data_IF_813961481128
#
_entry.id   IF_813961481128
#
_cell.length_a   1.000
_cell.length_b   1.000
_cell.length_c   1.000
_cell.angle_alpha   90.00
_cell.angle_beta   90.00
_cell.angle_gamma   90.00
#
_symmetry.space_group_name_H-M   'P 1'
#
loop_
_entity.id
_entity.type
_entity.pdbx_description
1 polymer ?
#
# COMPACT_ATOMS: atom_id res chain seq x y z
N UNK A 1 26.17 49.62 -6.84
CA UNK A 1 27.40 48.16 -6.40
C UNK A 1 25.88 47.44 -6.13
N UNK A 2 25.82 46.27 -7.17
CA UNK A 2 24.64 44.93 -6.23
C UNK A 2 25.69 44.23 -5.26
N UNK A 3 24.84 44.74 -3.94
CA UNK A 3 25.50 43.82 -3.06
C UNK A 3 25.07 42.36 -3.07
N UNK A 4 26.18 41.39 -3.46
CA UNK A 4 26.03 39.97 -3.31
C UNK A 4 26.65 39.22 -2.04
N UNK A 5 25.14 38.75 -1.63
CA UNK A 5 25.10 38.46 0.10
C UNK A 5 25.88 36.95 0.20
N UNK A 6 27.23 37.00 0.08
CA UNK A 6 27.85 35.79 -0.24
C UNK A 6 26.98 34.60 0.99
N UNK A 7 27.12 33.08 0.52
CA UNK A 7 26.04 32.29 1.39
C UNK A 7 27.38 31.94 2.57
N UNK A 8 27.41 30.44 2.49
CA UNK A 8 28.25 29.72 3.17
C UNK A 8 29.61 29.58 2.81
N UNK A 9 30.62 30.03 3.52
CA UNK A 9 32.34 30.33 3.29
C UNK A 9 32.93 29.47 4.27
N UNK A 10 33.52 28.62 3.76
CA UNK A 10 34.69 27.70 4.41
C UNK A 10 35.89 27.92 3.62
N UNK A 11 37.22 27.98 4.88
CA UNK A 11 38.51 27.71 4.64
C UNK A 11 39.14 26.74 4.40
N UNK A 12 39.67 26.65 2.87
CA UNK A 12 40.74 25.21 2.98
C UNK A 12 41.64 25.58 2.62
N UNK A 13 43.13 24.56 2.80
CA UNK A 13 44.50 24.45 2.25
C UNK A 13 44.26 24.36 0.67
N UNK A 14 44.86 25.26 0.27
CA UNK A 14 45.06 24.73 -1.70
C UNK A 14 45.92 23.75 -1.94
N UNK A 15 45.85 23.03 -2.97
CA UNK A 15 46.41 21.87 -2.89
C UNK A 15 47.60 22.45 -4.19
N UNK A 16 47.75 23.38 -5.36
CA UNK A 16 47.81 23.77 -6.08
C UNK A 16 48.40 25.73 -6.04
N UNK A 17 49.13 26.09 -7.06
CA UNK A 17 48.86 27.86 -7.00
C UNK A 17 47.47 28.37 -7.62
N UNK A 18 46.47 29.25 -7.11
CA UNK A 18 45.01 29.21 -7.57
C UNK A 18 45.24 30.27 -7.69
N UNK A 19 46.23 30.96 -7.72
CA UNK A 19 46.37 32.71 -8.38
C UNK A 19 45.71 33.16 -9.05
N UNK A 20 45.54 32.52 -10.38
CA UNK A 20 44.83 32.90 -11.39
C UNK A 20 43.08 32.18 -11.31
N UNK A 21 43.07 31.73 -10.43
CA UNK A 21 41.58 31.00 -10.39
C UNK A 21 40.29 31.66 -9.54
N UNK A 22 40.50 33.17 -8.77
CA UNK A 22 39.84 33.73 -8.51
C UNK A 22 37.73 33.51 -9.39
N UNK A 23 37.29 33.35 -8.51
CA UNK A 23 35.97 32.79 -9.12
C UNK A 23 35.81 31.81 -9.95
N UNK A 24 37.03 30.87 -9.73
CA UNK A 24 36.62 29.75 -10.35
C UNK A 24 35.81 28.76 -9.74
N UNK A 25 35.28 27.31 -9.86
CA UNK A 25 34.57 26.50 -9.57
C UNK A 25 36.21 25.51 -8.94
N UNK A 26 36.26 25.00 -8.31
CA UNK A 26 37.34 24.12 -7.07
C UNK A 26 36.57 22.68 -6.56
N UNK A 27 37.78 22.02 -6.51
CA UNK A 27 37.39 20.55 -6.12
C UNK A 27 37.36 20.37 -4.27
N UNK A 28 37.32 19.60 -3.85
CA UNK A 28 37.98 18.60 -2.74
C UNK A 28 38.59 17.38 -2.84
N UNK A 29 40.07 17.58 -2.95
CA UNK A 29 41.10 16.43 -3.57
C UNK A 29 40.68 15.31 -1.69
N UNK A 30 41.52 14.04 -2.48
CA UNK A 30 41.54 12.85 -1.31
C UNK A 30 42.50 13.31 -0.32
N UNK A 31 43.37 14.14 -0.78
CA UNK A 31 44.71 15.08 0.37
C UNK A 31 43.70 15.95 1.40
N UNK A 32 42.57 16.02 0.90
CA UNK A 32 41.62 17.23 2.20
C UNK A 32 41.83 18.84 1.18
N UNK A 33 42.78 18.74 0.32
CA UNK A 33 43.35 20.24 -0.09
C UNK A 33 42.00 20.67 -0.65
N UNK A 34 42.26 22.02 -1.66
CA UNK A 34 41.23 22.30 -3.10
C UNK A 34 42.33 22.63 -4.05
N UNK A 35 41.66 22.11 -5.29
CA UNK A 35 42.50 22.34 -6.15
C UNK A 35 41.06 22.78 -7.53
N UNK A 36 42.44 23.63 -8.46
CA UNK A 36 41.06 23.64 -9.45
C UNK A 36 40.07 22.61 -10.11
N UNK A 37 38.91 23.00 -10.74
CA UNK A 37 37.82 21.66 -11.18
C UNK A 37 38.62 21.75 -12.92
N UNK A 38 39.07 20.84 -13.14
CA UNK A 38 40.31 20.37 -14.01
C UNK A 38 39.91 19.88 -14.96
N UNK A 39 38.78 19.20 -14.95
CA UNK A 39 37.85 18.44 -15.85
C UNK A 39 36.08 18.97 -16.11
N UNK A 40 35.70 18.33 -17.14
CA UNK A 40 34.06 18.53 -17.15
C UNK A 40 33.36 17.55 -16.20
N UNK A 41 34.10 16.64 -15.92
CA UNK A 41 33.56 15.65 -14.93
C UNK A 41 33.75 15.94 -13.28
N UNK A 42 34.14 17.07 -12.81
CA UNK A 42 34.44 16.90 -11.46
C UNK A 42 33.20 17.27 -11.27
N UNK A 43 33.67 16.92 -9.69
CA UNK A 43 32.10 17.48 -8.54
C UNK A 43 32.47 18.57 -7.93
N UNK A 44 32.26 20.04 -7.98
CA UNK A 44 33.20 21.84 -7.40
C UNK A 44 32.17 21.19 -6.15
N UNK A 45 33.43 21.12 -5.21
CA UNK A 45 32.73 22.00 -3.69
C UNK A 45 32.17 23.27 -3.49
N UNK A 46 32.63 23.94 -4.61
CA UNK A 46 32.18 25.49 -4.34
C UNK A 46 32.69 26.50 -5.85
N UNK A 47 33.25 27.86 -5.27
CA UNK A 47 33.57 28.74 -5.50
C UNK A 47 34.85 29.51 -5.39
N UNK A 48 35.98 29.82 -5.59
CA UNK A 48 37.37 30.35 -4.96
C UNK A 48 36.85 31.79 -4.98
N UNK A 49 37.19 32.21 -3.97
CA UNK A 49 37.16 34.08 -3.50
C UNK A 49 38.63 34.30 -3.66
N UNK A 50 39.30 33.91 -2.70
CA UNK A 50 40.90 34.50 -2.65
C UNK A 50 41.99 34.05 -3.75
N UNK A 51 42.72 34.30 -4.18
CA UNK A 51 43.88 34.32 -4.84
C UNK A 51 45.54 33.64 -3.84
N UNK A 52 45.04 32.25 -3.46
CA UNK A 52 46.09 31.78 -2.96
C UNK A 52 47.04 31.32 -4.08
N UNK A 53 48.57 32.08 -3.42
CA UNK A 53 49.53 31.89 -4.47
C UNK A 53 50.41 30.22 -4.65
N UNK A 54 50.03 29.72 -3.60
CA UNK A 54 50.82 28.25 -3.47
C UNK A 54 50.18 27.15 -2.87
N UNK A 55 50.35 26.35 -3.20
CA UNK A 55 49.59 25.18 -2.46
C UNK A 55 50.93 25.27 -0.50
N UNK A 56 48.94 25.01 -0.14
CA UNK A 56 49.34 25.16 1.38
C UNK A 56 48.86 26.13 2.23
N UNK A 57 48.50 26.99 1.05
CA UNK A 57 48.32 28.35 1.02
C UNK A 57 46.09 28.43 1.49
N UNK A 58 45.93 29.41 2.70
CA UNK A 58 44.12 29.12 2.32
C UNK A 58 43.67 29.46 1.72
N UNK A 59 42.41 28.85 0.98
CA UNK A 59 41.42 28.76 -0.24
C UNK A 59 40.49 29.33 0.96
N UNK A 60 39.66 30.23 0.25
CA UNK A 60 38.34 30.72 0.78
C UNK A 60 37.41 30.28 -0.35
N UNK A 61 36.84 29.35 0.34
CA UNK A 61 35.56 28.72 -0.72
C UNK A 61 33.79 29.00 -0.36
N UNK A 62 33.43 29.53 -1.22
CA UNK A 62 32.10 29.92 -1.08
C UNK A 62 30.79 28.70 -1.25
N UNK A 63 30.17 27.98 -0.57
CA UNK A 63 29.55 26.68 -1.10
C UNK A 63 27.93 27.04 -0.81
N UNK A 64 27.56 27.71 -1.17
CA UNK A 64 25.90 28.30 -1.07
C UNK A 64 25.78 29.71 -0.99
N UNK A 65 24.35 29.70 -1.61
CA UNK A 65 24.04 31.20 -1.83
C UNK A 65 24.54 31.69 -3.23
N UNK A 66 24.45 33.22 -3.28
CA UNK A 66 24.83 33.90 -4.24
C UNK A 66 26.49 33.95 -4.09
N UNK A 67 26.48 33.52 -5.30
CA UNK A 67 28.43 33.88 -5.60
C UNK A 67 28.64 34.31 -7.12
N UNK A 68 29.96 35.01 -7.15
CA UNK A 68 30.43 35.23 -8.88
C UNK A 68 31.59 34.05 -9.36
N UNK A 69 30.99 33.89 -11.05
CA UNK A 69 31.71 32.52 -11.06
C UNK A 69 32.55 33.37 -12.41
N UNK A 70 33.42 32.94 -13.12
CA UNK A 70 34.04 33.39 -14.53
C UNK A 70 33.31 32.38 -15.24
N UNK A 71 32.43 32.97 -16.48
CA UNK A 71 31.78 32.47 -17.40
C UNK A 71 32.66 31.54 -18.59
N UNK A 72 32.32 30.40 -18.54
CA UNK A 72 33.17 29.49 -20.03
C UNK A 72 32.58 29.95 -21.50
N UNK A 73 31.70 30.49 -21.44
CA UNK A 73 30.93 30.93 -22.52
C UNK A 73 29.55 32.01 -22.15
N UNK A 74 28.79 32.16 -23.15
CA UNK A 74 27.68 33.15 -22.62
C UNK A 74 26.69 32.73 -22.06
N UNK A 75 26.63 33.17 -20.98
CA UNK A 75 25.63 32.59 -20.08
C UNK A 75 24.29 33.20 -19.99
N UNK A 76 23.06 32.84 -20.76
CA UNK A 76 22.16 33.61 -20.20
C UNK A 76 21.37 33.13 -18.44
N UNK A 77 20.30 34.34 -18.19
CA UNK A 77 19.85 34.21 -16.79
C UNK A 77 18.80 33.03 -16.58
N UNK A 78 18.91 32.28 -15.60
CA UNK A 78 18.13 30.92 -15.71
C UNK A 78 18.72 29.69 -16.26
N UNK A 79 19.98 30.18 -16.47
CA UNK A 79 20.62 28.71 -17.50
C UNK A 79 21.23 27.97 -16.15
N UNK A 80 21.65 26.69 -15.82
CA UNK A 80 21.80 25.91 -15.03
C UNK A 80 23.18 25.57 -15.87
N UNK A 81 23.96 25.94 -14.57
CA UNK A 81 25.59 25.83 -15.15
C UNK A 81 26.39 25.04 -13.88
N UNK A 82 27.25 24.54 -14.84
CA UNK A 82 28.55 23.42 -14.11
C UNK A 82 29.95 23.75 -14.14
N UNK A 83 30.81 23.26 -14.45
CA UNK A 83 31.88 23.74 -14.38
C UNK A 83 32.78 22.73 -15.72
N UNK A 84 33.72 23.70 -16.53
CA UNK A 84 34.50 23.06 -17.64
C UNK A 84 35.87 22.53 -17.13
N UNK A 85 36.50 21.95 -18.10
CA UNK A 85 37.92 21.36 -18.22
C UNK A 85 39.06 22.63 -17.70
N UNK A 86 38.63 24.21 -17.00
CA UNK A 86 39.23 24.95 -16.49
C UNK A 86 38.53 25.57 -15.17
N UNK A 87 37.76 25.47 -14.64
CA UNK A 87 37.01 25.54 -13.68
C UNK A 87 35.77 26.71 -13.79
N UNK A 88 35.58 27.29 -15.20
CA UNK A 88 34.86 28.33 -15.59
C UNK A 88 33.13 27.58 -15.72
N UNK A 89 32.34 28.51 -15.33
CA UNK A 89 30.88 28.48 -15.31
C UNK A 89 30.73 28.15 -16.72
N UNK A 90 30.07 26.98 -17.56
CA UNK A 90 29.26 26.22 -18.41
C UNK A 90 28.12 25.88 -17.86
N UNK A 91 27.12 26.00 -19.24
CA UNK A 91 25.72 25.88 -19.34
C UNK A 91 25.65 23.96 -18.85
N UNK A 92 24.84 23.61 -18.18
CA UNK A 92 24.84 22.17 -18.21
C UNK A 92 24.58 21.31 -19.41
N UNK A 93 25.35 20.61 -19.76
CA UNK A 93 24.91 19.13 -20.69
C UNK A 93 25.70 18.08 -20.27
N UNK A 94 24.87 17.02 -20.41
CA UNK A 94 25.75 15.63 -20.51
C UNK A 94 26.72 15.55 -20.02
N UNK A 95 27.05 14.78 -18.89
CA UNK A 95 28.24 14.70 -18.35
C UNK A 95 29.01 15.60 -17.32
N UNK A 96 28.17 17.23 -17.01
CA UNK A 96 28.74 18.14 -16.65
C UNK A 96 27.96 17.97 -15.26
N UNK A 97 28.18 18.47 -14.35
CA UNK A 97 27.94 18.01 -12.61
C UNK A 97 26.87 19.69 -12.41
N UNK A 98 25.71 19.64 -12.24
CA UNK A 98 24.84 21.01 -11.80
C UNK A 98 25.25 21.46 -10.60
N UNK A 99 25.73 23.20 -10.31
CA UNK A 99 26.25 23.31 -9.68
C UNK A 99 25.30 24.54 -9.00
N UNK A 100 24.21 25.26 -10.15
CA UNK A 100 23.55 26.36 -9.52
C UNK A 100 22.76 27.12 -10.83
N UNK A 101 21.92 28.24 -10.33
CA UNK A 101 21.13 29.27 -11.83
C UNK A 101 22.07 29.88 -11.74
N UNK A 102 22.23 30.83 -13.07
CA UNK A 102 22.63 31.95 -13.37
C UNK A 102 21.53 33.02 -13.09
N UNK A 103 21.54 33.95 -11.91
CA UNK A 103 20.97 35.25 -11.83
C UNK A 103 21.67 36.23 -12.46
N UNK A 104 22.61 36.49 -12.83
CA UNK A 104 23.25 37.51 -13.80
C UNK A 104 24.20 36.96 -14.62
N UNK A 105 23.33 37.13 -16.12
CA UNK A 105 24.28 37.21 -16.76
C UNK A 105 25.54 37.41 -17.18
N UNK A 106 26.36 36.41 -18.12
CA UNK A 106 27.81 36.92 -19.22
C UNK A 106 27.26 36.64 -20.52
N UNK A 107 28.18 37.94 -21.22
CA UNK A 107 27.99 38.32 -22.57
C UNK A 107 28.69 37.10 -23.72
N UNK A 108 30.07 36.80 -22.86
CA UNK A 108 30.86 35.70 -23.07
C UNK A 108 32.00 35.30 -22.08
N UNK A 109 32.94 34.02 -23.08
CA UNK A 109 34.17 33.33 -21.86
C UNK A 109 34.88 34.62 -21.59
N UNK A 110 35.12 34.39 -20.19
CA UNK A 110 36.03 35.25 -19.32
C UNK A 110 35.04 36.45 -18.56
N UNK A 111 33.93 36.87 -18.95
CA UNK A 111 33.03 37.54 -17.79
C UNK A 111 32.31 36.98 -16.97
N UNK A 112 31.72 38.03 -15.84
CA UNK A 112 31.61 37.24 -14.54
C UNK A 112 30.39 37.49 -14.62
N UNK A 113 30.07 35.83 -14.24
CA UNK A 113 28.30 36.15 -14.09
C UNK A 113 28.45 35.94 -12.62
N UNK A 114 26.66 36.21 -12.22
CA UNK A 114 26.26 35.67 -10.43
C UNK A 114 25.61 34.60 -10.41
N UNK A 115 25.50 33.30 -10.18
CA UNK A 115 24.85 32.54 -9.77
C UNK A 115 24.13 32.09 -8.43
N UNK A 116 23.83 31.40 -8.38
CA UNK A 116 22.65 31.19 -7.14
C UNK A 116 22.81 29.32 -6.78
N UNK A 117 24.01 28.62 -5.92
CA UNK A 117 24.04 27.46 -5.66
C UNK A 117 22.59 27.11 -5.75
N UNK A 118 22.55 25.82 -5.89
CA UNK A 118 21.41 24.85 -5.59
C UNK A 118 20.96 24.50 -3.78
N UNK A 119 20.73 25.00 -2.85
CA UNK A 119 20.36 24.06 -2.09
C UNK A 119 20.20 22.71 -2.11
N UNK A 120 20.75 21.61 -1.32
CA UNK A 120 20.88 20.58 -1.45
C UNK A 120 20.04 19.78 -1.24
N UNK A 121 18.48 20.56 -2.26
CA UNK A 121 17.47 18.81 -2.76
C UNK A 121 18.54 18.43 -3.33
N UNK A 122 19.47 17.17 -3.12
CA UNK A 122 19.82 16.04 -3.65
C UNK A 122 19.00 15.50 -4.82
N UNK A 123 19.23 16.00 -6.02
CA UNK A 123 18.81 15.59 -7.02
C UNK A 123 19.65 14.17 -7.15
N UNK A 124 19.26 13.13 -6.78
CA UNK A 124 19.94 11.93 -7.55
C UNK A 124 19.85 11.16 -8.34
N UNK A 125 19.90 11.82 -9.39
CA UNK A 125 19.90 11.93 -11.01
C UNK A 125 20.69 10.91 -11.43
N UNK A 126 20.94 9.77 -11.08
CA UNK A 126 21.93 8.20 -10.86
C UNK A 126 21.26 7.28 -10.54
N UNK A 127 22.43 5.90 -11.07
CA UNK A 127 21.55 4.65 -10.89
C UNK A 127 21.98 4.41 -9.67
N UNK A 128 22.02 5.54 -8.32
CA UNK A 128 22.73 5.87 -7.26
C UNK A 128 21.71 4.72 -6.20
N UNK A 129 22.22 3.64 -5.63
CA UNK A 129 21.96 3.03 -4.45
C UNK A 129 21.55 3.47 -3.07
N UNK A 130 20.38 4.00 -3.31
CA UNK A 130 19.77 5.13 -2.11
C UNK A 130 19.57 3.98 -1.11
N UNK A 131 20.69 4.47 0.26
CA UNK A 131 20.17 3.56 1.62
C UNK A 131 18.94 3.60 2.17
N UNK A 132 18.19 4.36 2.42
CA UNK A 132 17.11 5.02 3.04
C UNK A 132 16.34 6.23 2.45
N UNK A 133 15.06 6.31 2.14
CA UNK A 133 14.39 7.61 2.03
C UNK A 133 13.46 8.10 3.68
N UNK A 134 14.18 8.92 3.95
CA UNK A 134 13.75 9.50 5.42
C UNK A 134 12.58 10.50 5.11
N UNK A 135 11.43 10.73 5.35
CA UNK A 135 10.55 12.04 5.40
C UNK A 135 9.55 12.17 6.34
N UNK A 136 9.50 13.02 6.95
CA UNK A 136 8.48 13.43 8.04
C UNK A 136 7.12 13.58 7.63
N UNK A 137 7.03 13.61 5.87
CA UNK A 137 5.29 13.90 5.03
C UNK A 137 5.38 12.83 4.18
N UNK A 138 4.90 13.33 3.04
CA UNK A 138 4.57 12.41 2.32
C UNK A 138 5.66 11.94 1.08
N UNK A 139 5.57 10.99 0.34
CA UNK A 139 6.05 10.48 -0.52
C UNK A 139 5.15 10.31 -1.66
N UNK A 140 5.54 10.97 -2.69
CA UNK A 140 4.56 11.25 -3.83
C UNK A 140 5.40 11.24 -4.84
N UNK A 141 4.47 10.01 -6.06
CA UNK A 141 4.48 9.59 -7.44
C UNK A 141 3.77 10.75 -8.23
N UNK A 142 3.97 11.21 -8.98
CA UNK A 142 2.91 12.02 -10.10
C UNK A 142 3.61 11.93 -11.45
N UNK A 143 2.49 11.11 -12.22
CA UNK A 143 2.64 11.04 -13.47
C UNK A 143 1.45 11.76 -14.15
N UNK A 144 2.02 12.85 -15.27
CA UNK A 144 0.62 14.01 -15.61
C UNK A 144 0.43 13.63 -17.08
N UNK A 145 0.96 12.39 -17.55
CA UNK A 145 0.53 12.35 -19.09
C UNK A 145 -0.62 11.85 -19.58
N UNK A 146 -0.97 11.79 -20.33
CA UNK A 146 -2.32 11.93 -20.83
C UNK A 146 -2.78 10.22 -22.11
N UNK A 147 -2.18 9.38 -20.70
CA UNK A 147 -1.80 8.22 -22.04
C UNK A 147 -2.61 7.14 -20.80
N UNK A 148 -2.12 5.73 -21.01
CA UNK A 148 -3.08 4.55 -20.25
C UNK A 148 -2.33 4.36 -19.40
N UNK A 149 -0.40 4.32 -19.10
CA UNK A 149 0.51 3.86 -18.18
C UNK A 149 0.30 4.65 -16.89
N UNK A 150 1.20 4.32 -15.80
CA UNK A 150 0.86 4.90 -14.67
C UNK A 150 2.70 4.48 -14.57
N UNK A 151 2.87 5.82 -12.98
CA UNK A 151 4.09 5.58 -12.69
C UNK A 151 3.76 3.68 -11.20
N UNK A 152 5.19 3.78 -11.19
CA UNK A 152 5.05 2.35 -10.64
C UNK A 152 5.91 1.99 -9.55
N UNK A 153 6.15 1.13 -8.29
CA UNK A 153 6.24 0.87 -6.91
C UNK A 153 6.90 -0.33 -7.05
N UNK A 154 8.50 -0.85 -7.83
CA UNK A 154 9.15 -1.61 -7.71
C UNK A 154 9.56 -2.27 -5.90
N UNK A 155 9.72 -3.13 -5.78
CA UNK A 155 10.68 -4.29 -4.69
C UNK A 155 10.99 -5.05 -5.17
N UNK A 156 12.32 -5.53 -5.33
CA UNK A 156 13.31 -6.77 -6.47
C UNK A 156 14.23 -7.35 -5.42
N UNK A 157 14.16 -8.45 -5.46
CA UNK A 157 14.46 -9.18 -4.53
C UNK A 157 15.73 -9.90 -4.85
N UNK A 158 16.72 -10.45 -4.89
CA UNK A 158 18.00 -11.10 -5.51
C UNK A 158 18.63 -11.45 -4.04
N UNK A 159 18.97 -13.27 -4.06
CA UNK A 159 19.68 -13.55 -3.29
C UNK A 159 21.04 -13.49 -3.96
N UNK A 160 21.49 -12.90 -4.91
CA UNK A 160 22.68 -13.47 -5.98
C UNK A 160 22.56 -14.11 -6.64
N UNK A 161 21.76 -14.56 -6.39
CA UNK A 161 20.59 -16.19 -7.14
C UNK A 161 19.18 -15.84 -7.41
N UNK A 162 18.65 -16.61 -8.14
CA UNK A 162 17.26 -17.20 -8.19
C UNK A 162 16.63 -17.08 -6.66
N UNK A 163 15.39 -16.39 -6.41
CA UNK A 163 14.61 -16.40 -4.84
C UNK A 163 14.36 -18.27 -5.08
N UNK A 164 13.92 -18.37 -3.76
CA UNK A 164 13.01 -19.79 -3.38
C UNK A 164 11.66 -18.94 -2.64
N UNK A 165 11.01 -20.63 -2.40
CA UNK A 165 9.83 -20.98 -1.60
C UNK A 165 9.79 -19.71 -0.12
N UNK A 166 8.99 -19.05 -0.31
CA UNK A 166 8.57 -18.65 1.08
C UNK A 166 9.91 -17.14 1.17
N UNK A 167 10.25 -16.57 0.63
CA UNK A 167 10.84 -15.38 -0.01
C UNK A 167 10.29 -14.18 0.14
N UNK A 168 9.94 -13.06 0.81
CA UNK A 168 9.57 -12.22 1.27
C UNK A 168 10.39 -10.99 0.05
N UNK A 169 9.52 -10.91 -1.42
CA UNK A 169 9.88 -10.07 -2.13
C UNK A 169 9.70 -8.22 -2.16
N UNK A 170 9.25 -8.42 -1.27
CA UNK A 170 8.90 -6.90 -0.34
C UNK A 170 7.92 -6.68 0.02
N UNK A 171 7.75 -5.66 1.24
CA UNK A 171 7.20 -5.48 2.43
C UNK A 171 6.81 -3.89 2.66
N UNK A 172 5.26 -3.64 2.89
CA UNK A 172 4.93 -2.31 3.68
C UNK A 172 4.59 -2.62 4.84
N UNK A 173 5.26 -2.06 5.68
CA UNK A 173 5.46 -2.36 7.60
C UNK A 173 4.88 -0.90 8.09
N UNK A 174 3.20 -0.84 8.34
CA UNK A 174 3.07 0.12 8.92
C UNK A 174 3.26 -0.26 10.85
N UNK A 175 4.12 0.62 11.41
CA UNK A 175 4.38 0.66 13.04
C UNK A 175 4.10 1.62 13.83
N UNK A 176 3.83 1.33 14.87
CA UNK A 176 3.43 2.25 16.08
C UNK A 176 4.31 2.60 17.14
N UNK A 177 4.31 4.01 17.36
CA UNK A 177 5.37 3.95 18.71
C UNK A 177 4.39 3.29 19.60
N UNK A 178 5.24 2.16 20.61
CA UNK A 178 3.95 1.66 21.98
C UNK A 178 4.47 2.63 22.98
N UNK A 179 5.10 3.34 23.13
CA UNK A 179 5.43 4.64 24.23
C UNK A 179 7.55 4.18 24.52
N UNK A 180 7.71 2.92 24.07
CA UNK A 180 9.41 3.26 24.26
C UNK A 180 9.99 2.73 22.65
N UNK A 181 9.66 1.79 21.48
CA UNK A 181 9.91 1.13 20.90
C UNK A 181 8.82 1.77 20.05
N UNK A 182 9.29 1.52 18.06
CA UNK A 182 8.40 1.20 17.44
C UNK A 182 8.21 -0.22 16.87
N UNK A 183 6.98 -0.75 17.05
CA UNK A 183 6.23 -2.33 16.26
C UNK A 183 5.35 -2.22 15.34
N UNK A 184 5.36 -3.16 15.22
CA UNK A 184 4.70 -3.27 13.81
C UNK A 184 3.12 -3.84 14.29
N UNK A 185 2.31 -3.11 13.59
CA UNK A 185 0.87 -2.96 14.03
C UNK A 185 0.02 -3.70 12.89
N UNK A 186 0.32 -3.37 11.13
CA UNK A 186 0.11 -4.32 10.21
C UNK A 186 1.29 -4.21 9.31
N UNK A 187 1.34 -5.64 8.16
CA UNK A 187 2.06 -5.66 7.16
C UNK A 187 1.09 -6.38 5.97
N UNK A 188 1.82 -5.83 4.77
CA UNK A 188 1.25 -6.61 3.39
C UNK A 188 2.82 -6.82 3.05
N UNK A 189 2.70 -7.92 2.48
CA UNK A 189 3.89 -8.75 2.61
C UNK A 189 3.47 -9.41 0.76
N UNK A 190 4.23 -9.31 -0.08
CA UNK A 190 4.23 -10.49 -1.28
C UNK A 190 5.66 -11.23 -1.01
N UNK A 191 5.52 -12.63 -1.12
CA UNK A 191 6.16 -13.64 -0.94
C UNK A 191 6.37 -14.47 -2.10
N UNK A 192 7.09 -15.57 -2.36
CA UNK A 192 7.30 -16.41 -3.43
C UNK A 192 6.59 -18.06 -3.05
N UNK A 193 5.87 -18.36 -4.28
CA UNK A 193 4.75 -19.12 -2.96
C UNK A 193 5.30 -20.52 -3.99
N UNK A 194 5.93 -21.15 -3.90
CA UNK A 194 6.04 -22.17 -4.66
C UNK A 194 8.03 -22.30 -5.22
N UNK A 195 8.25 -22.68 -6.15
CA UNK A 195 9.93 -22.79 -6.86
C UNK A 195 9.60 -22.59 -8.03
N UNK A 196 10.78 -20.85 -7.68
CA UNK A 196 10.75 -20.11 -9.12
C UNK A 196 11.13 -20.65 -10.12
N UNK A 197 10.42 -20.50 -11.49
CA UNK A 197 11.60 -20.96 -12.74
C UNK A 197 12.78 -20.03 -13.46
N UNK A 198 13.93 -20.20 -14.21
CA UNK A 198 14.46 -19.52 -14.45
C UNK A 198 14.20 -18.22 -15.47
N UNK A 199 13.27 -18.33 -16.03
CA UNK A 199 12.43 -18.17 -17.75
C UNK A 199 11.05 -17.28 -17.29
N UNK A 200 10.36 -17.88 -16.73
CA UNK A 200 8.88 -17.23 -17.15
C UNK A 200 8.11 -17.54 -15.46
N UNK A 201 8.91 -18.35 -14.83
CA UNK A 201 7.98 -18.44 -13.84
C UNK A 201 8.32 -17.73 -12.01
N UNK A 202 7.28 -16.92 -11.64
CA UNK A 202 7.75 -16.62 -10.69
C UNK A 202 6.45 -16.42 -9.51
N UNK A 203 6.11 -18.07 -9.36
CA UNK A 203 5.24 -17.80 -8.35
C UNK A 203 5.07 -16.88 -6.99
N UNK A 204 3.77 -16.00 -6.73
CA UNK A 204 3.62 -15.40 -5.96
C UNK A 204 2.31 -15.75 -5.09
N UNK A 205 2.74 -14.87 -3.77
CA UNK A 205 1.54 -14.91 -2.86
C UNK A 205 1.34 -13.25 -2.75
N UNK A 206 0.01 -12.91 -1.78
CA UNK A 206 0.33 -11.38 -1.15
C UNK A 206 -0.38 -11.84 0.22
N UNK A 207 -0.20 -11.46 1.11
CA UNK A 207 -0.33 -11.62 3.05
C UNK A 207 -0.62 -10.48 3.56
N UNK A 208 -1.55 -10.18 3.90
CA UNK A 208 -2.20 -9.33 5.21
C UNK A 208 -2.20 -9.94 6.31
N UNK A 209 -1.17 -9.11 7.22
CA UNK A 209 -1.08 -9.78 8.46
C UNK A 209 -1.41 -8.17 8.99
N UNK A 210 -1.98 -9.01 10.62
CA UNK A 210 -2.05 -7.85 11.95
C UNK A 210 -1.53 -8.30 13.16
N UNK A 211 -0.68 -7.53 14.00
CA UNK A 211 -0.27 -7.93 15.27
C UNK A 211 -1.37 -7.61 16.92
N UNK A 212 -1.81 -9.17 16.69
CA UNK A 212 -3.49 -9.05 17.47
C UNK A 212 -3.47 -8.46 19.19
N UNK A 213 -3.85 -8.10 19.76
CA UNK A 213 -3.88 -7.26 20.92
C UNK A 213 -3.38 -7.91 22.24
N UNK A 214 -2.01 -7.84 22.96
CA UNK A 214 -1.43 -8.43 23.38
C UNK A 214 -0.59 -9.44 22.68
N UNK A 215 -0.44 -9.32 21.93
CA UNK A 215 0.92 -10.13 20.95
C UNK A 215 2.22 -8.85 20.17
N UNK A 216 3.56 -9.54 20.15
CA UNK A 216 4.31 -8.70 19.58
C UNK A 216 4.56 -8.99 18.11
N UNK A 217 3.77 -10.12 17.73
CA UNK A 217 4.18 -10.86 16.27
C UNK A 217 2.96 -10.59 15.46
N UNK A 218 3.06 -9.90 14.29
CA UNK A 218 1.62 -10.34 13.42
C UNK A 218 1.54 -11.70 12.58
N UNK A 219 0.11 -11.86 12.52
CA UNK A 219 -0.15 -13.14 12.44
C UNK A 219 -0.87 -12.96 11.08
N UNK A 220 -0.89 -13.81 10.30
CA UNK A 220 -1.76 -13.28 9.00
C UNK A 220 -3.29 -13.48 8.86
N UNK A 221 -3.79 -12.93 8.15
CA UNK A 221 -5.34 -12.49 8.69
C UNK A 221 -6.04 -12.84 7.38
N UNK A 222 -5.16 -12.81 6.18
CA UNK A 222 -5.77 -12.76 4.44
C UNK A 222 -4.85 -13.04 3.80
N UNK A 223 -4.79 -13.72 2.89
CA UNK A 223 -3.28 -14.36 1.81
C UNK A 223 -4.20 -14.81 -0.12
N UNK A 224 -3.77 -14.24 -0.57
CA UNK A 224 -4.09 -14.31 -2.12
C UNK A 224 -3.03 -15.02 -2.87
N UNK A 225 -3.40 -16.30 -3.26
CA UNK A 225 -2.24 -17.32 -3.74
C UNK A 225 -3.09 -17.93 -4.78
N UNK A 226 -2.77 -18.25 -5.54
CA UNK A 226 -3.14 -19.68 -6.72
C UNK A 226 -4.94 -19.52 -7.11
N UNK A 227 -4.93 -18.19 -7.67
CA UNK A 227 -6.70 -17.90 -7.66
C UNK A 227 -7.49 -18.18 -6.51
N UNK A 228 -7.18 -17.95 -5.28
CA UNK A 228 -7.81 -18.15 -3.66
C UNK A 228 -7.66 -17.03 -3.41
N UNK A 229 -8.70 -16.34 -2.08
CA UNK A 229 -8.21 -15.68 -1.28
C UNK A 229 -8.62 -16.64 -0.21
N UNK A 230 -7.87 -17.08 0.62
CA UNK A 230 -7.83 -17.78 2.27
C UNK A 230 -7.81 -17.05 3.51
N UNK A 231 -9.27 -16.97 4.21
CA UNK A 231 -8.10 -16.41 5.34
C UNK A 231 -8.08 -16.83 6.33
N UNK A 232 -7.65 -16.63 7.92
CA UNK A 232 -7.19 -17.23 8.60
C UNK A 232 -8.31 -17.81 8.96
N UNK A 233 -7.96 -18.79 10.47
CA UNK A 233 -8.99 -19.34 11.11
C UNK A 233 -9.57 -18.59 12.16
N UNK A 234 -10.85 -18.34 12.65
CA UNK A 234 -11.40 -17.33 13.54
C UNK A 234 -11.43 -16.24 12.98
N UNK A 235 -11.89 -16.12 11.58
CA UNK A 235 -12.22 -14.86 11.00
C UNK A 235 -13.46 -14.97 10.44
N UNK A 236 -14.51 -13.78 11.02
CA UNK A 236 -15.48 -14.16 10.23
C UNK A 236 -15.96 -12.95 9.66
N UNK A 237 -17.11 -13.08 8.17
CA UNK A 237 -17.43 -11.93 7.40
C UNK A 237 -18.78 -11.25 8.12
N UNK A 238 -18.17 -10.22 8.66
CA UNK A 238 -18.74 -9.03 9.47
C UNK A 238 -19.31 -7.96 8.86
N UNK A 239 -20.58 -7.97 8.80
CA UNK A 239 -21.11 -6.77 8.01
C UNK A 239 -22.28 -5.42 8.56
N UNK A 240 -21.78 -4.42 8.11
CA UNK A 240 -22.96 -3.22 8.87
C UNK A 240 -24.71 -3.51 8.44
N UNK A 241 -25.08 -2.63 9.67
CA UNK A 241 -26.71 -3.27 10.12
C UNK A 241 -27.63 -2.44 8.99
N UNK A 242 -27.23 -1.50 8.19
CA UNK A 242 -28.13 -0.59 7.84
C UNK A 242 -28.82 -1.40 6.48
N UNK A 243 -28.03 -1.05 5.02
CA UNK A 243 -28.12 -1.78 3.50
C UNK A 243 -28.49 -3.27 3.31
N UNK A 244 -27.20 -4.35 4.54
CA UNK A 244 -26.92 -5.64 4.00
C UNK A 244 -26.34 -5.50 2.75
N UNK A 245 -25.30 -6.37 2.50
CA UNK A 245 -24.69 -6.73 1.25
C UNK A 245 -24.83 -8.46 1.01
N UNK A 246 -24.52 -7.90 -0.79
CA UNK A 246 -25.00 -8.79 -1.64
C UNK A 246 -24.07 -9.96 -1.60
N UNK A 247 -24.18 -10.86 -1.66
CA UNK A 247 -22.95 -12.28 -1.90
C UNK A 247 -23.84 -13.04 -2.95
N UNK A 248 -23.14 -12.99 -4.66
CA UNK A 248 -23.53 -12.91 -5.69
C UNK A 248 -24.51 -11.94 -6.24
N UNK A 249 -24.36 -11.07 -7.26
CA UNK A 249 -24.38 -10.33 -7.12
C UNK A 249 -25.75 -10.60 -8.90
N UNK A 250 -25.56 -11.45 -9.64
CA UNK A 250 -25.91 -12.44 -10.95
C UNK A 250 -26.23 -13.22 -10.78
N UNK A 251 -27.28 -13.75 -11.85
CA UNK A 251 -27.59 -14.88 -11.36
C UNK A 251 -26.92 -16.04 -12.14
N UNK A 252 -25.49 -15.76 -13.14
CA UNK A 252 -24.47 -16.91 -13.40
C UNK A 252 -23.79 -16.80 -12.18
N UNK A 253 -23.72 -16.28 -11.49
CA UNK A 253 -22.50 -15.96 -10.22
C UNK A 253 -22.58 -17.03 -9.04
N UNK A 254 -21.90 -18.32 -9.11
CA UNK A 254 -21.98 -19.15 -7.88
C UNK A 254 -20.94 -19.18 -6.54
N UNK A 255 -21.73 -19.91 -5.70
CA UNK A 255 -21.07 -19.98 -4.41
C UNK A 255 -21.42 -21.54 -3.93
N UNK A 256 -20.18 -22.09 -3.55
CA UNK A 256 -19.98 -23.27 -3.30
C UNK A 256 -19.90 -23.36 -1.65
N UNK A 257 -20.55 -24.51 -1.17
CA UNK A 257 -20.09 -24.56 0.74
C UNK A 257 -20.10 -25.68 1.12
N UNK A 258 -19.12 -25.98 1.71
CA UNK A 258 -18.32 -27.76 2.36
C UNK A 258 -18.10 -28.19 1.47
N UNK A 259 -17.37 -27.88 0.36
CA UNK A 259 -16.67 -28.63 -0.72
C UNK A 259 -18.33 -29.26 -1.84
N UNK A 260 -19.24 -28.81 -1.73
CA UNK A 260 -20.15 -28.70 -2.47
C UNK A 260 -20.13 -28.21 -3.94
N UNK A 261 -20.73 -28.93 -4.90
CA UNK A 261 -20.00 -27.74 -6.37
C UNK A 261 -20.75 -27.09 -6.34
N UNK A 262 -20.67 -25.70 -7.29
CA UNK A 262 -20.67 -24.23 -6.54
C UNK A 262 -22.06 -24.02 -7.80
N UNK A 263 -23.45 -23.67 -6.79
CA UNK A 263 -24.19 -23.76 -7.59
C UNK A 263 -24.63 -21.95 -7.91
N UNK A 264 -25.21 -22.24 -9.00
CA UNK A 264 -25.79 -20.62 -9.43
C UNK A 264 -27.52 -20.49 -8.19
N UNK A 265 -27.67 -18.69 -8.13
CA UNK A 265 -28.63 -18.72 -7.58
C UNK A 265 -29.82 -19.24 -8.02
N UNK A 266 -30.81 -20.25 -6.90
CA UNK A 266 -31.91 -21.08 -7.45
C UNK A 266 -32.76 -20.14 -8.10
N UNK A 267 -33.64 -20.36 -9.00
CA UNK A 267 -34.35 -19.89 -9.45
C UNK A 267 -35.64 -19.58 -8.66
N UNK A 268 -36.00 -18.36 -8.10
CA UNK A 268 -37.17 -18.39 -7.15
C UNK A 268 -37.99 -19.14 -7.11
N UNK A 269 -38.38 -20.16 -6.43
CA UNK A 269 -39.43 -21.48 -5.95
C UNK A 269 -40.79 -20.40 -5.27
N UNK A 270 -41.67 -20.50 -6.34
CA UNK A 270 -43.06 -19.92 -5.83
C UNK A 270 -43.86 -21.20 -5.30
N UNK A 271 -43.35 -21.99 -5.04
CA UNK A 271 -43.75 -22.93 -3.96
C UNK A 271 -43.42 -23.27 -2.61
N UNK A 272 -44.45 -23.17 -1.68
CA UNK A 272 -43.84 -23.27 -0.54
C UNK A 272 -43.18 -25.02 -0.31
N UNK A 273 -44.20 -26.13 -0.80
CA UNK A 273 -43.63 -27.38 -0.45
C UNK A 273 -42.45 -27.81 -1.05
N UNK A 274 -41.67 -26.52 -1.99
CA UNK A 274 -40.48 -26.90 -2.52
C UNK A 274 -38.92 -25.92 -1.14
N UNK A 275 -39.69 -25.32 -0.64
CA UNK A 275 -38.73 -24.81 0.34
C UNK A 275 -38.58 -25.81 1.00
N UNK A 276 -39.36 -27.19 1.24
CA UNK A 276 -38.64 -28.36 1.83
C UNK A 276 -37.41 -29.34 1.08
N UNK A 277 -37.18 -28.58 0.30
CA UNK A 277 -35.93 -29.31 -0.81
C UNK A 277 -34.87 -28.63 0.08
N UNK A 278 -35.03 -27.45 0.32
CA UNK A 278 -33.98 -26.50 1.08
C UNK A 278 -33.76 -26.84 2.35
N UNK A 279 -33.60 -28.48 2.90
CA UNK A 279 -32.90 -29.03 3.61
C UNK A 279 -31.63 -28.77 4.32
N UNK A 280 -31.36 -27.94 4.66
CA UNK A 280 -30.55 -27.93 5.99
C UNK A 280 -30.84 -29.00 6.97
N UNK A 281 -30.27 -30.62 6.44
CA UNK A 281 -30.25 -31.49 7.12
C UNK A 281 -30.17 -31.07 8.58
N UNK A 282 -31.70 -30.92 9.73
CA UNK A 282 -30.99 -30.76 10.85
C UNK A 282 -30.69 -32.57 11.17
N UNK A 283 -29.72 -32.16 11.43
CA UNK A 283 -28.77 -33.42 12.24
C UNK A 283 -29.99 -34.12 13.06
N UNK A 284 -30.15 -35.38 13.12
CA UNK A 284 -31.04 -35.72 13.77
C UNK A 284 -31.07 -35.81 15.32
N UNK A 285 -30.28 -35.10 15.90
CA UNK A 285 -30.05 -34.65 17.11
C UNK A 285 -30.92 -33.84 17.77
N UNK A 286 -31.92 -34.58 18.55
CA UNK A 286 -33.17 -34.34 19.31
C UNK A 286 -33.32 -33.02 19.75
N UNK A 287 -34.31 -32.25 18.78
CA UNK A 287 -35.11 -31.29 19.42
C UNK A 287 -36.62 -32.03 19.77
N UNK A 288 -36.78 -32.47 20.49
CA UNK A 288 -38.28 -33.43 20.20
C UNK A 288 -39.86 -32.33 21.05
N UNK A 289 -39.44 -30.80 20.42
CA UNK A 289 -40.59 -29.69 20.48
C UNK A 289 -41.61 -29.29 19.11
N UNK A 290 -41.09 -29.55 18.68
CA UNK A 290 -42.24 -29.25 17.02
C UNK A 290 -42.75 -31.07 16.37
N UNK A 291 -43.61 -31.65 16.79
CA UNK A 291 -44.38 -32.69 15.68
C UNK A 291 -44.11 -32.86 14.31
N UNK A 292 -43.26 -33.48 13.96
CA UNK A 292 -43.41 -33.60 12.36
C UNK A 292 -45.04 -33.50 11.54
N UNK A 293 -44.72 -33.18 10.54
CA UNK A 293 -45.86 -33.11 9.88
C UNK A 293 -47.11 -34.55 9.72
N UNK A 294 -46.72 -35.61 9.78
CA UNK A 294 -47.00 -36.49 10.50
C UNK A 294 -47.87 -36.46 11.62
N UNK A 295 -46.86 -36.81 12.56
CA UNK A 295 -47.50 -36.53 13.88
C UNK A 295 -48.68 -35.54 14.38
N UNK A 296 -48.59 -34.67 13.18
CA UNK A 296 -49.53 -33.30 13.62
C UNK A 296 -51.06 -33.84 12.97
N UNK A 297 -50.90 -34.35 11.50
CA UNK A 297 -51.86 -35.44 10.77
C UNK A 297 -52.24 -36.52 11.74
N UNK A 298 -52.03 -37.51 12.39
CA UNK A 298 -52.89 -38.71 13.60
C UNK A 298 -53.35 -37.94 14.79
N UNK A 299 -52.77 -36.26 15.40
CA UNK A 299 -53.56 -35.72 16.48
C UNK A 299 -54.63 -35.23 15.50
N UNK A 300 -55.13 -34.57 14.61
CA UNK A 300 -56.37 -34.28 13.97
C UNK A 300 -57.14 -35.23 13.60
N UNK A 301 -56.59 -36.39 13.24
CA UNK A 301 -57.60 -37.42 12.86
C UNK A 301 -57.74 -38.09 14.20
N UNK A 302 -57.04 -38.52 14.89
CA UNK A 302 -57.35 -38.42 16.45
C UNK A 302 -58.80 -37.44 16.98
N UNK A 303 -58.40 -36.27 17.12
CA UNK A 303 -59.19 -34.84 17.31
C UNK A 303 -61.24 -35.06 16.73
N UNK A 304 -60.81 -35.70 15.07
CA UNK A 304 -62.04 -35.83 14.45
C UNK A 304 -62.59 -36.72 14.76
N UNK A 305 -61.92 -38.04 15.49
CA UNK A 305 -62.81 -39.39 15.67
C UNK A 305 -63.11 -39.20 17.39
N UNK A 306 -62.68 -38.28 17.86
CA UNK A 306 -63.12 -37.78 19.08
C UNK A 306 -64.30 -37.05 19.10
N UNK A 307 -64.15 -35.97 18.33
CA UNK A 307 -65.66 -34.89 18.18
C UNK A 307 -66.67 -35.94 17.65
N UNK A 308 -66.58 -36.94 16.90
CA UNK A 308 -67.80 -38.00 15.72
C UNK A 308 -67.82 -38.38 17.16
N UNK A 309 -67.20 -39.31 17.89
CA UNK A 309 -67.94 -40.22 19.50
C UNK A 309 -68.77 -39.13 20.57
N UNK A 310 -68.32 -38.12 20.58
CA UNK A 310 -68.94 -36.69 21.33
C UNK A 310 -70.70 -36.57 20.87
N UNK A 311 -70.29 -36.16 19.76
CA UNK A 311 -71.21 -35.92 19.03
C UNK A 311 -72.69 -36.99 18.53
N UNK A 312 -72.16 -38.32 18.92
CA UNK A 312 -72.88 -39.39 18.87
C UNK A 312 -73.72 -39.84 20.40
N UNK A 313 -72.76 -39.87 21.37
CA UNK A 313 -73.17 -39.52 22.58
C UNK A 313 -74.00 -38.59 23.12
N UNK A 314 -73.81 -37.57 22.42
CA UNK A 314 -75.13 -36.28 23.14
C UNK A 314 -75.97 -36.64 22.12
N UNK A 315 -76.10 -37.49 20.59
CA UNK A 315 -77.53 -37.76 20.39
C UNK A 315 -78.42 -39.37 21.27
N UNK A 316 -77.11 -39.97 21.40
CA UNK A 316 -77.92 -40.85 22.70
C UNK A 316 -78.55 -40.15 23.68
N UNK A 317 -77.94 -38.89 24.67
CA UNK A 317 -77.99 -38.51 25.77
C UNK A 317 -79.54 -37.95 25.17
N UNK A 318 -79.68 -37.09 24.35
CA UNK A 318 -80.95 -36.86 23.60
C UNK A 318 -82.14 -37.53 23.43
N UNK A 319 -82.14 -39.09 23.28
CA UNK A 319 -82.91 -40.04 22.72
C UNK A 319 -83.11 -40.17 24.23
N UNK A 320 -82.09 -40.75 25.40
CA UNK A 320 -82.44 -40.94 26.96
C UNK A 320 -83.20 -40.04 27.21
N UNK A 321 -83.34 -38.64 27.28
CA UNK A 321 -84.34 -37.98 27.73
C UNK A 321 -85.57 -37.44 27.28
N UNK A 322 -85.42 -37.85 26.09
CA UNK A 322 -86.77 -37.93 25.58
C UNK A 322 -87.61 -38.90 25.92
N UNK A 323 -87.13 -40.28 26.29
CA UNK A 323 -87.86 -41.41 26.46
C UNK A 323 -88.08 -41.19 27.76
N UNK A 324 -87.34 -40.97 28.54
CA UNK A 324 -87.25 -40.51 30.35
C UNK A 324 -89.05 -39.52 30.23
N UNK A 325 -88.59 -38.64 29.02
CA UNK A 325 -90.18 -37.81 29.25
C UNK A 325 -91.46 -37.91 28.78
N UNK A 326 -91.05 -39.30 27.90
CA UNK A 326 -92.57 -39.81 27.67
C UNK A 326 -93.33 -41.25 28.46
N UNK A 327 -92.07 -41.34 29.35
CA UNK A 327 -92.26 -42.50 30.42
C UNK A 327 -92.84 -41.55 31.69
N UNK A 328 -93.02 -40.17 31.95
CA UNK A 328 -93.08 -39.73 33.08
C UNK A 328 -91.98 -39.37 34.12
N UNK A 329 -90.92 -39.70 33.99
CA UNK A 329 -89.80 -39.68 34.60
C UNK A 329 -88.97 -38.13 34.48
N UNK A 330 -89.87 -37.21 34.17
CA UNK A 330 -88.40 -35.93 34.47
C UNK A 330 -88.92 -35.51 35.44
N UNK A 331 -87.23 -35.56 35.68
CA UNK A 331 -86.78 -34.33 36.92
C UNK A 331 -87.42 -33.18 37.67
N UNK A 332 -87.69 -33.91 38.75
CA UNK A 332 -89.08 -33.00 39.45
C UNK A 332 -88.27 -31.67 39.93
N UNK A 333 -88.74 -30.55 39.57
CA UNK A 333 -88.17 -29.14 39.41
C UNK A 333 -88.11 -29.71 40.39
#
# INVERSE_FOLDING_TARGET
>A
MSTVKLGDVVTYEAGEDLSSAQYLFVTLESDGQVDLADATTDEPIGVLQNVPDAAGKEATVVKGGQTKVVAGEALAVNAIVGTNASGQAVAVSSGVWPCGRVVTAAGASGDVAVIEFFYSSEEIGGSDTFSAIACTGDITSTDTAADADCNDLIFQKSRGAIVQDNDDLGKIDFQGNNGTTYDSAAQIVAEVNGTPGATTDMPGRLVILCTPDGSATPGEVVRFADGLVTFADSVDLVFNTTTGTKIGTATGQKIGFWNATPVVQPSHNADPAACASMTHTVGTGADATTPSGAEYNLARDDLDALKTAVDANNAAIDAINADMATLGLTAAS
#
